data_IF_069829115027
#
_entry.id   IF_069829115027
#
_cell.length_a   1.000
_cell.length_b   1.000
_cell.length_c   1.000
_cell.angle_alpha   90.00
_cell.angle_beta   90.00
_cell.angle_gamma   90.00
#
_symmetry.space_group_name_H-M   'P 1'
#
loop_
_entity.id
_entity.type
_entity.pdbx_description
1 polymer ?
#
# COMPACT_ATOMS: atom_id res chain seq x y z
N UNK A 1 57.42 13.75 -17.07
CA UNK A 1 57.37 13.30 -16.13
C UNK A 1 56.10 13.49 -15.34
N UNK A 2 55.62 11.39 -14.92
CA UNK A 2 54.28 11.59 -14.25
C UNK A 2 54.83 11.79 -13.09
N UNK A 3 53.62 12.71 -12.07
CA UNK A 3 53.82 13.10 -10.80
C UNK A 3 53.05 11.72 -10.01
N UNK A 4 53.86 10.77 -9.39
CA UNK A 4 53.52 9.80 -8.81
C UNK A 4 52.40 9.99 -7.85
N UNK A 5 51.03 10.20 -7.98
CA UNK A 5 49.72 10.44 -7.31
C UNK A 5 50.25 9.65 -5.72
N UNK A 6 50.29 10.71 -4.85
CA UNK A 6 50.20 10.02 -3.23
C UNK A 6 49.50 8.77 -2.32
N UNK A 7 49.95 8.03 -2.29
CA UNK A 7 48.60 7.25 -1.70
C UNK A 7 47.39 7.19 -1.07
N UNK A 8 47.86 8.85 -0.45
CA UNK A 8 46.68 8.79 0.30
C UNK A 8 45.64 9.79 -0.54
N UNK A 9 46.37 10.90 -1.55
CA UNK A 9 44.99 10.85 -2.36
C UNK A 9 44.38 9.31 -3.25
N UNK A 10 44.74 8.47 -3.23
CA UNK A 10 43.78 7.46 -3.84
C UNK A 10 42.65 6.94 -2.92
N UNK A 11 43.30 6.88 -1.39
CA UNK A 11 42.90 6.42 0.07
C UNK A 11 41.27 7.39 -0.08
N UNK A 12 41.82 8.61 -0.36
CA UNK A 12 40.39 9.84 0.20
C UNK A 12 39.74 9.63 -1.13
N UNK A 13 40.02 9.21 -2.54
CA UNK A 13 39.30 9.30 -3.17
C UNK A 13 38.15 8.00 -3.13
N UNK A 14 38.82 6.47 -2.49
CA UNK A 14 38.02 5.82 -2.78
C UNK A 14 37.09 6.18 -1.46
N UNK A 15 37.42 6.92 -0.37
CA UNK A 15 36.51 7.16 0.67
C UNK A 15 35.17 7.95 0.06
N UNK A 16 35.52 8.91 -0.33
CA UNK A 16 34.77 9.84 -1.24
C UNK A 16 33.78 9.15 -2.10
N UNK A 17 34.28 8.50 -3.06
CA UNK A 17 33.43 7.22 -3.69
C UNK A 17 32.45 6.89 -2.76
N UNK A 18 32.94 6.37 -1.96
CA UNK A 18 32.39 4.89 -0.92
C UNK A 18 30.75 6.00 0.00
N UNK A 19 31.32 7.10 -0.02
CA UNK A 19 30.29 8.59 0.89
C UNK A 19 29.34 8.56 -0.04
N UNK A 20 29.18 8.96 -1.53
CA UNK A 20 29.19 9.28 -2.50
C UNK A 20 28.04 8.04 -2.92
N UNK A 21 28.25 6.98 -2.79
CA UNK A 21 27.73 5.23 -2.96
C UNK A 21 26.65 5.10 -2.09
N UNK A 22 26.53 5.78 -0.85
CA UNK A 22 26.13 5.35 0.31
C UNK A 22 24.87 6.35 0.20
N UNK A 23 25.26 8.01 -0.27
CA UNK A 23 24.24 8.80 -0.68
C UNK A 23 23.07 8.78 -1.31
N UNK A 24 23.87 8.07 -2.38
CA UNK A 24 22.85 7.50 -3.59
C UNK A 24 22.23 6.81 -3.00
N UNK A 25 22.38 5.79 -2.70
CA UNK A 25 21.67 4.63 -1.94
C UNK A 25 20.29 5.02 -1.31
N UNK A 26 20.93 5.77 -0.04
CA UNK A 26 19.78 6.78 0.56
C UNK A 26 18.55 7.36 0.03
N UNK A 27 19.46 8.10 -0.94
CA UNK A 27 18.68 9.41 -1.55
C UNK A 27 17.22 8.47 -2.35
N UNK A 28 18.17 7.58 -2.86
CA UNK A 28 17.10 6.39 -3.74
C UNK A 28 16.09 6.23 -3.07
N UNK A 29 16.14 5.33 -1.89
CA UNK A 29 15.20 4.51 -1.57
C UNK A 29 14.16 5.31 -0.74
N UNK A 30 14.64 6.36 -0.15
CA UNK A 30 13.67 7.79 0.11
C UNK A 30 12.74 7.79 -0.78
N UNK A 31 13.20 8.12 -2.41
CA UNK A 31 12.45 8.59 -3.39
C UNK A 31 11.69 7.38 -3.57
N UNK A 32 11.60 6.15 -3.46
CA UNK A 32 11.02 5.23 -3.27
C UNK A 32 9.57 4.44 -2.25
N UNK A 33 9.76 5.19 -1.35
CA UNK A 33 8.79 5.53 -0.31
C UNK A 33 8.04 7.00 0.21
N UNK A 34 8.65 7.88 -0.67
CA UNK A 34 7.76 9.11 -0.61
C UNK A 34 6.41 9.34 -0.71
N UNK A 35 5.93 8.51 -1.75
CA UNK A 35 4.70 8.79 -2.30
C UNK A 35 3.47 7.99 -1.75
N UNK A 36 3.84 6.58 -1.16
CA UNK A 36 3.28 5.67 0.26
C UNK A 36 2.88 6.94 1.14
N UNK A 37 4.20 7.19 1.72
CA UNK A 37 4.06 8.01 3.12
C UNK A 37 3.25 9.40 2.96
N UNK A 38 3.11 10.07 2.09
CA UNK A 38 2.26 11.19 1.58
C UNK A 38 0.87 10.76 1.34
N UNK A 39 0.19 9.33 1.22
CA UNK A 39 -0.73 8.56 0.44
C UNK A 39 -1.47 7.83 1.91
N UNK A 40 -0.85 7.24 1.92
CA UNK A 40 -0.86 6.60 3.35
C UNK A 40 -1.14 7.18 4.94
N UNK A 41 0.05 8.03 4.99
CA UNK A 41 0.39 9.03 6.04
C UNK A 41 0.95 8.60 6.96
N UNK A 42 1.87 8.61 7.61
CA UNK A 42 2.89 8.27 8.80
C UNK A 42 2.45 7.34 9.64
N UNK A 43 0.84 7.30 10.09
CA UNK A 43 0.71 6.25 10.92
C UNK A 43 0.14 5.13 10.01
N UNK A 44 -0.75 5.32 9.40
CA UNK A 44 -1.51 4.17 8.40
C UNK A 44 -0.30 3.90 7.87
N UNK A 45 1.01 3.92 7.04
CA UNK A 45 2.18 2.98 6.41
C UNK A 45 2.80 1.94 7.95
N UNK A 46 2.67 2.78 9.16
CA UNK A 46 3.17 2.46 10.26
C UNK A 46 2.53 0.92 10.92
N UNK A 47 1.08 1.13 10.58
CA UNK A 47 0.29 0.10 10.90
C UNK A 47 0.54 -0.86 9.86
N UNK A 48 0.34 -0.46 8.48
CA UNK A 48 0.56 -1.65 7.30
C UNK A 48 1.69 -2.35 7.55
N UNK A 49 3.01 -1.67 8.13
CA UNK A 49 4.09 -2.22 8.46
C UNK A 49 4.00 -3.21 9.24
N UNK A 50 3.28 -2.97 10.26
CA UNK A 50 3.77 -3.64 11.84
C UNK A 50 2.96 -4.17 12.17
N UNK A 51 1.67 -4.15 11.98
CA UNK A 51 -0.06 -4.23 12.65
C UNK A 51 0.52 -5.52 12.99
N UNK A 52 0.07 -6.01 14.08
CA UNK A 52 -0.10 -7.76 14.65
C UNK A 52 -1.14 -8.60 14.23
N UNK A 53 -1.94 -7.60 13.92
CA UNK A 53 -3.13 -8.51 13.31
C UNK A 53 -4.04 -7.71 11.88
N UNK A 54 -4.18 -8.54 10.93
CA UNK A 54 -4.66 -8.32 9.59
C UNK A 54 -5.73 -9.22 9.51
N UNK A 55 -7.14 -8.51 9.28
CA UNK A 55 -8.23 -9.02 8.51
C UNK A 55 -8.68 -8.39 7.12
N UNK A 56 -8.78 -9.53 6.29
CA UNK A 56 -9.99 -9.29 5.09
C UNK A 56 -11.45 -9.14 4.85
N UNK A 57 -11.86 -7.66 5.04
CA UNK A 57 -13.42 -7.66 4.59
C UNK A 57 -13.84 -7.37 3.33
N UNK A 58 -14.94 -8.26 2.88
CA UNK A 58 -15.71 -8.23 1.75
C UNK A 58 -16.62 -6.99 1.80
N UNK A 59 -16.61 -6.12 0.92
CA UNK A 59 -18.00 -5.15 1.31
C UNK A 59 -19.34 -5.77 0.65
N UNK A 60 -20.49 -5.54 1.18
CA UNK A 60 -21.87 -5.26 0.54
C UNK A 60 -21.99 -4.72 -0.70
N UNK A 61 -22.00 -5.11 -1.80
CA UNK A 61 -22.51 -4.35 -2.72
C UNK A 61 -23.29 -3.57 -2.59
N UNK A 62 -24.28 -2.37 -2.16
CA UNK A 62 -25.09 -1.62 -2.17
C UNK A 62 -26.15 -2.00 -3.80
N UNK A 63 -27.57 -2.15 -3.46
CA UNK A 63 -28.04 -2.18 -4.25
C UNK A 63 -27.99 -0.53 -5.65
N UNK A 64 -27.81 0.41 -4.79
CA UNK A 64 -27.95 1.68 -5.06
C UNK A 64 -25.93 2.44 -5.08
N UNK A 65 -25.97 3.16 -6.15
CA UNK A 65 -24.43 3.13 -6.92
C UNK A 65 -24.13 4.76 -5.58
N UNK A 66 -25.03 5.13 -4.67
CA UNK A 66 -25.26 6.77 -4.03
C UNK A 66 -23.22 6.83 -3.14
N UNK A 67 -23.35 8.09 -3.14
CA UNK A 67 -21.90 8.13 -2.28
C UNK A 67 -22.53 8.84 -0.57
N UNK A 68 -22.75 7.58 -0.21
CA UNK A 68 -23.29 7.72 1.22
C UNK A 68 -22.06 8.11 2.02
N UNK A 69 -20.73 7.59 1.60
CA UNK A 69 -19.57 7.29 2.39
C UNK A 69 -19.42 5.92 3.59
N UNK A 70 -20.48 5.33 3.75
CA UNK A 70 -20.58 4.66 4.41
C UNK A 70 -20.36 3.10 4.09
N UNK A 71 -19.17 2.25 4.13
CA UNK A 71 -18.77 1.07 3.76
C UNK A 71 -19.36 -0.14 4.48
N UNK A 72 -20.60 -0.99 3.96
CA UNK A 72 -21.02 -2.09 4.87
C UNK A 72 -20.31 -3.33 4.48
N UNK A 73 -19.83 -3.82 5.86
CA UNK A 73 -19.27 -5.32 5.45
C UNK A 73 -20.25 -6.52 5.51
N UNK A 74 -19.99 -7.23 4.16
CA UNK A 74 -20.58 -8.33 4.37
C UNK A 74 -20.06 -9.81 4.86
N UNK A 75 -18.56 -9.76 4.62
CA UNK A 75 -17.43 -10.79 5.72
C UNK A 75 -16.84 -10.16 6.22
N UNK A 76 -15.47 -11.08 7.66
CA UNK A 76 -14.78 -10.30 7.48
C UNK A 76 -14.42 -11.80 7.97
N UNK A 77 -12.72 -12.31 7.34
CA UNK A 77 -12.10 -13.08 7.63
C UNK A 77 -10.34 -12.57 8.30
N UNK A 78 -9.23 -13.49 9.32
CA UNK A 78 -8.74 -13.03 9.84
C UNK A 78 -7.94 -13.79 8.94
N UNK A 79 -6.35 -12.59 8.11
CA UNK A 79 -5.32 -13.23 7.50
C UNK A 79 -4.79 -13.21 7.93
N UNK A 80 -3.98 -12.72 9.47
CA UNK A 80 -2.74 -12.36 10.13
C UNK A 80 -1.72 -13.48 9.76
N UNK A 81 -2.43 -14.77 9.43
CA UNK A 81 -1.05 -15.87 9.16
C UNK A 81 -1.22 -16.70 7.79
N UNK A 82 -1.90 -15.10 6.69
CA UNK A 82 -1.89 -15.99 5.04
C UNK A 82 -0.21 -16.21 4.59
N UNK A 83 -0.21 -16.99 3.92
CA UNK A 83 0.82 -16.67 3.04
C UNK A 83 0.82 -15.82 1.98
N UNK A 84 2.26 -14.95 1.82
CA UNK A 84 2.11 -13.49 0.85
C UNK A 84 1.56 -13.01 1.44
N UNK A 85 1.00 -12.69 2.74
CA UNK A 85 1.25 -11.39 3.58
C UNK A 85 1.98 -10.35 3.82
N UNK A 86 3.58 -10.94 4.28
CA UNK A 86 4.75 -10.26 4.58
C UNK A 86 5.36 -9.40 3.32
N UNK A 87 4.81 -10.37 1.73
CA UNK A 87 5.28 -9.55 0.44
C UNK A 87 3.94 -8.56 0.35
N UNK A 88 2.63 -9.05 0.30
CA UNK A 88 1.90 -7.72 0.02
C UNK A 88 2.39 -6.70 1.05
N UNK A 89 2.56 -6.68 2.32
CA UNK A 89 2.85 -5.60 2.83
C UNK A 89 3.91 -4.60 2.57
N UNK A 90 4.96 -5.17 2.07
CA UNK A 90 5.88 -4.87 1.48
C UNK A 90 5.58 -4.18 -0.15
N UNK A 91 4.76 -4.60 -0.76
CA UNK A 91 4.25 -4.23 -2.21
C UNK A 91 3.05 -2.99 -1.56
N UNK A 92 2.72 -2.88 -0.86
CA UNK A 92 1.53 -1.94 -0.07
C UNK A 92 2.38 -0.39 0.17
N UNK A 93 3.93 -0.88 0.55
CA UNK A 93 4.42 0.76 0.76
C UNK A 93 5.63 1.44 0.08
N UNK A 94 5.51 0.33 -1.53
CA UNK A 94 6.63 0.53 -2.26
C UNK A 94 6.18 1.40 -3.60
N UNK A 95 6.48 2.46 -3.67
CA UNK A 95 5.73 3.71 -4.31
C UNK A 95 5.69 2.86 -5.99
N UNK A 96 6.55 2.06 -6.13
CA UNK A 96 6.77 1.58 -7.39
C UNK A 96 5.60 1.04 -7.97
N UNK A 97 5.31 -0.15 -6.93
CA UNK A 97 3.68 -0.87 -7.33
C UNK A 97 2.26 -0.14 -8.04
N UNK A 98 2.22 1.27 -7.40
CA UNK A 98 1.30 1.96 -7.86
C UNK A 98 1.70 2.70 -9.11
N UNK A 99 0.58 3.28 -10.30
CA UNK A 99 0.21 3.94 -10.63
C UNK A 99 0.26 5.44 -10.09
N UNK A 100 1.23 6.07 -10.06
CA UNK A 100 1.11 7.45 -9.47
C UNK A 100 0.47 8.65 -10.71
N UNK A 101 -0.57 9.25 -10.36
CA UNK A 101 -1.19 10.60 -11.54
C UNK A 101 0.39 11.73 -11.21
N UNK A 102 0.61 12.25 -12.64
CA UNK A 102 1.57 13.02 -12.22
C UNK A 102 0.94 14.16 -11.13
N UNK A 103 2.04 15.14 -10.76
CA UNK A 103 2.02 15.93 -9.87
C UNK A 103 1.23 17.70 -10.48
N UNK A 104 -0.48 17.74 -10.41
CA UNK A 104 -1.15 18.63 -11.16
C UNK A 104 -2.14 18.21 -11.94
N UNK A 105 -2.77 17.25 -11.73
CA UNK A 105 -3.75 16.67 -12.07
C UNK A 105 -4.61 16.71 -11.25
N UNK A 106 -6.12 16.85 -11.44
CA UNK A 106 -7.45 16.78 -9.76
C UNK A 106 -7.22 15.40 -9.07
N UNK A 107 -7.10 15.61 -7.80
CA UNK A 107 -6.98 14.45 -7.18
C UNK A 107 -8.41 13.80 -7.45
N UNK A 108 -8.35 12.16 -7.48
CA UNK A 108 -9.24 11.54 -8.57
C UNK A 108 -10.64 11.60 -7.50
N UNK A 109 -11.64 12.18 -7.85
CA UNK A 109 -12.97 11.89 -6.42
C UNK A 109 -13.24 10.58 -6.25
N UNK A 110 -13.84 10.75 -4.70
CA UNK A 110 -14.17 9.70 -4.45
C UNK A 110 -15.16 8.30 -5.48
N UNK A 111 -14.22 7.35 -5.21
CA UNK A 111 -15.75 6.41 -6.03
C UNK A 111 -16.84 6.24 -5.32
N UNK A 112 -18.03 5.83 -5.81
CA UNK A 112 -19.44 5.51 -5.09
C UNK A 112 -18.83 4.31 -3.99
N UNK A 113 -19.46 3.98 -3.12
CA UNK A 113 -19.71 3.25 -1.74
C UNK A 113 -19.41 1.75 -2.63
N UNK A 114 -20.42 1.76 -3.67
CA UNK A 114 -20.34 0.53 -4.38
C UNK A 114 -19.31 -0.34 -5.16
N UNK A 115 -18.10 1.04 -5.33
CA UNK A 115 -17.51 0.29 -6.21
C UNK A 115 -16.24 -0.66 -5.55
N UNK A 116 -16.04 -0.44 -3.94
CA UNK A 116 -14.96 -0.98 -3.15
C UNK A 116 -15.91 -3.04 -3.07
N UNK A 117 -14.51 -3.45 -3.44
CA UNK A 117 -14.91 -4.74 -3.42
C UNK A 117 -14.36 -5.34 -2.20
N UNK A 118 -13.20 -5.22 -1.65
CA UNK A 118 -12.70 -5.74 -0.28
C UNK A 118 -11.78 -4.68 0.43
N UNK A 119 -11.96 -4.78 1.57
CA UNK A 119 -10.76 -4.14 2.86
C UNK A 119 -9.78 -4.78 3.15
N UNK A 120 -8.54 -4.68 3.32
CA UNK A 120 -7.89 -4.65 4.30
C UNK A 120 -7.46 -4.12 5.51
N UNK A 121 -7.78 -4.53 6.50
CA UNK A 121 -7.79 -3.82 7.98
C UNK A 121 -6.59 -4.66 8.58
N UNK A 122 -5.88 -3.27 8.94
CA UNK A 122 -4.41 -3.86 9.90
C UNK A 122 -4.84 -2.81 11.36
N UNK A 123 -4.84 -3.81 12.17
CA UNK A 123 -5.14 -3.76 13.70
C UNK A 123 -3.85 -3.35 14.56
N UNK A 124 -3.55 -2.27 15.34
CA UNK A 124 -2.66 -1.75 16.04
C UNK A 124 -2.18 -2.63 17.25
N UNK A 125 -3.21 -3.47 18.00
CA UNK A 125 -3.31 -4.75 18.48
C UNK A 125 -3.73 -5.56 18.38
N UNK A 126 -3.03 -6.98 19.21
CA UNK A 126 -4.54 -7.88 19.37
C UNK A 126 -5.50 -7.90 19.84
N UNK A 127 -6.19 -6.68 20.94
CA UNK A 127 -6.50 -6.99 21.92
C UNK A 127 -7.86 -6.11 21.28
N UNK A 128 -9.12 -6.64 21.68
CA UNK A 128 -10.34 -5.77 20.99
C UNK A 128 -10.14 -5.12 21.84
N UNK A 129 -9.89 -3.98 21.26
CA UNK A 129 -10.19 -2.48 22.51
C UNK A 129 -11.94 -2.04 21.58
N UNK A 130 -12.06 -1.28 22.84
CA UNK A 130 -14.01 -0.70 22.05
C UNK A 130 -13.37 0.44 21.20
N UNK A 131 -12.11 1.06 20.82
CA UNK A 131 -12.05 2.03 19.51
C UNK A 131 -10.79 1.54 19.17
N UNK A 132 -10.36 0.17 18.34
CA UNK A 132 -9.27 -0.17 17.98
C UNK A 132 -8.54 0.91 16.72
N UNK A 133 -7.69 1.05 17.18
CA UNK A 133 -6.42 1.46 16.10
C UNK A 133 -6.25 0.96 15.04
N UNK A 134 -7.12 1.38 13.98
CA UNK A 134 -7.26 0.35 12.78
C UNK A 134 -6.42 1.59 11.24
N UNK A 135 -6.00 1.11 10.40
CA UNK A 135 -5.52 1.44 8.76
C UNK A 135 -6.85 0.71 8.63
N UNK A 136 -7.35 0.86 7.42
CA UNK A 136 -8.37 0.38 6.67
C UNK A 136 -8.12 0.92 5.51
N UNK A 137 -7.80 0.07 4.74
CA UNK A 137 -7.38 0.22 3.41
C UNK A 137 -8.60 -0.62 2.41
N UNK A 138 -9.34 0.18 1.47
CA UNK A 138 -10.22 -0.08 0.67
C UNK A 138 -10.13 -0.20 -0.59
N UNK A 139 -9.85 -1.50 -1.61
CA UNK A 139 -9.66 -1.87 -2.95
C UNK A 139 -10.52 -2.04 -3.73
N UNK A 140 -10.86 -1.24 -4.73
CA UNK A 140 -11.45 -1.59 -6.12
C UNK A 140 -10.99 -2.83 -7.20
N UNK A 141 -11.28 -3.46 -7.69
CA UNK A 141 -10.03 -4.08 -8.32
C UNK A 141 -10.88 -3.88 -10.04
N UNK A 142 -11.76 -3.03 -10.25
CA UNK A 142 -12.61 -2.66 -11.50
C UNK A 142 -12.98 -4.03 -12.38
N UNK A 143 -13.50 -3.79 -13.06
CA UNK A 143 -13.48 -5.09 -14.37
C UNK A 143 -12.24 -5.17 -14.87
N UNK A 144 -11.85 -4.21 -15.02
CA UNK A 144 -9.53 -4.60 -16.04
C UNK A 144 -8.75 -3.97 -15.00
N UNK A 145 -7.87 -4.47 -14.79
CA UNK A 145 -6.99 -4.84 -13.93
C UNK A 145 -6.30 -3.24 -14.05
N UNK A 146 -6.24 -2.82 -14.76
CA UNK A 146 -5.88 -0.53 -14.97
C UNK A 146 -7.20 0.05 -14.04
N UNK A 147 -8.52 -0.47 -14.22
CA UNK A 147 -9.24 0.49 -13.54
C UNK A 147 -9.11 0.06 -11.93
N UNK A 148 -7.92 -0.84 -11.62
CA UNK A 148 -8.20 -1.19 -10.49
C UNK A 148 -7.61 0.04 -9.27
N UNK A 149 -8.57 0.13 -8.11
CA UNK A 149 -7.92 1.56 -7.30
C UNK A 149 -7.79 1.28 -5.77
N UNK A 150 -7.25 2.23 -4.91
CA UNK A 150 -7.21 1.60 -3.55
C UNK A 150 -7.39 3.27 -2.77
N UNK A 151 -7.63 3.19 -1.81
CA UNK A 151 -7.72 4.35 -0.87
C UNK A 151 -7.64 3.94 0.42
N UNK A 152 -7.57 5.17 1.54
CA UNK A 152 -7.43 4.86 2.86
C UNK A 152 -8.77 5.34 3.46
N UNK A 153 -9.43 4.35 3.88
CA UNK A 153 -10.82 5.22 4.68
C UNK A 153 -10.35 6.05 5.62
N UNK A 154 -11.29 7.17 5.32
CA UNK A 154 -11.35 8.23 6.29
C UNK A 154 -10.28 9.23 5.76
N UNK A 155 -9.69 9.04 4.81
CA UNK A 155 -8.38 9.83 4.09
C UNK A 155 -8.81 10.25 2.85
N UNK A 156 -9.22 11.45 2.14
CA UNK A 156 -9.48 11.93 0.55
C UNK A 156 -8.24 11.28 -0.01
N UNK A 157 -8.73 10.89 -1.29
CA UNK A 157 -7.79 10.38 -2.16
C UNK A 157 -8.00 9.21 -2.97
N UNK A 158 -7.25 8.36 -3.85
CA UNK A 158 -7.06 7.44 -4.12
C UNK A 158 -6.27 7.61 -5.16
N UNK A 159 -5.56 6.21 -5.11
CA UNK A 159 -4.27 5.70 -5.95
C UNK A 159 -4.33 4.48 -7.10
N UNK A 160 -4.16 4.71 -8.27
CA UNK A 160 -4.68 3.57 -8.87
C UNK A 160 -3.21 2.30 -8.99
N UNK A 161 -4.20 0.95 -8.93
CA UNK A 161 -3.20 -0.11 -8.35
C UNK A 161 -2.18 -0.68 -9.44
N UNK A 162 -2.67 -0.19 -10.92
CA UNK A 162 -1.30 -0.28 -11.74
C UNK A 162 -1.01 -1.80 -11.87
N UNK A 163 0.10 -2.39 -11.96
CA UNK A 163 0.84 -3.68 -11.95
C UNK A 163 0.34 -4.57 -10.58
N UNK A 164 0.19 -3.96 -9.63
CA UNK A 164 0.21 -5.10 -8.80
C UNK A 164 -1.36 -5.65 -8.53
N UNK A 165 -2.10 -4.60 -9.70
CA UNK A 165 -3.93 -4.88 -9.57
C UNK A 165 -3.92 -6.65 -9.66
N UNK A 166 -3.66 -6.63 -10.44
CA UNK A 166 -3.82 -8.91 -10.88
C UNK A 166 -3.12 -9.49 -9.61
N UNK A 167 -1.90 -9.65 -9.53
CA UNK A 167 -1.46 -9.92 -8.37
C UNK A 167 -2.15 -9.77 -6.68
N UNK A 168 -2.52 -8.80 -6.63
CA UNK A 168 -3.56 -8.65 -5.58
C UNK A 168 -4.78 -9.56 -5.52
N UNK A 169 -5.26 -9.30 -6.89
CA UNK A 169 -6.50 -9.99 -6.71
C UNK A 169 -6.10 -11.38 -6.63
N UNK A 170 -5.51 -11.90 -6.96
CA UNK A 170 -5.18 -13.67 -6.94
C UNK A 170 -5.06 -13.84 -5.82
N UNK A 171 -3.90 -12.71 -4.93
CA UNK A 171 -3.89 -13.27 -3.39
C UNK A 171 -4.95 -13.00 -3.02
N UNK A 172 -5.79 -12.18 -3.28
CA UNK A 172 -7.31 -11.98 -2.47
C UNK A 172 -8.12 -13.42 -2.61
N UNK A 173 -8.22 -13.77 -4.07
CA UNK A 173 -9.36 -14.82 -4.09
C UNK A 173 -8.80 -16.12 -3.39
N UNK A 174 -7.25 -16.73 -3.54
CA UNK A 174 -6.76 -17.72 -2.93
C UNK A 174 -6.48 -18.08 -1.53
N UNK A 175 -7.14 -16.12 -0.86
CA UNK A 175 -6.83 -16.47 0.28
C UNK A 175 -8.04 -16.22 1.09
N UNK A 176 -8.95 -15.83 0.60
CA UNK A 176 -10.43 -15.86 1.01
C UNK A 176 -11.12 -17.14 0.98
N UNK A 177 -11.25 -17.83 1.69
CA UNK A 177 -11.92 -19.35 2.33
C UNK A 177 -13.18 -18.70 2.49
N UNK A 178 -14.03 -18.33 0.97
CA UNK A 178 -15.76 -17.49 0.61
C UNK A 178 -16.06 -18.94 0.54
N UNK A 179 -16.76 -19.64 1.10
CA UNK A 179 -17.83 -20.23 0.51
C UNK A 179 -18.90 -19.83 -0.67
N UNK A 180 -18.64 -20.17 -1.53
CA UNK A 180 -19.14 -19.56 -2.71
C UNK A 180 -21.05 -19.91 -2.15
N UNK A 181 -21.47 -18.22 -2.51
CA UNK A 181 -22.91 -18.17 -2.48
C UNK A 181 -23.86 -19.06 -2.80
N UNK A 182 -24.30 -20.26 -2.18
CA UNK A 182 -25.48 -21.35 -2.88
C UNK A 182 -26.66 -20.27 -3.42
#
# INVERSE_FOLDING_TARGET
MLRSVPGSILVVGLLALGVLAAGVGVWWQWQQTRRCLAFYGIRATERISKAPRVELWRFKQPSDSRRTGHLSVDRVQDITEAKGLVHLRRGLVEDANFQWLERGWLEPEPLPDAAWDVALVFYDSNIPDSTPRRAVIAIDFGENPKEANITVVGSPGRVALGKMAKGLRTWVESTAKWPEST
#
